data_IF_961076760878
#
_entry.id   IF_961076760878
#
_cell.length_a   1.000
_cell.length_b   1.000
_cell.length_c   1.000
_cell.angle_alpha   90.00
_cell.angle_beta   90.00
_cell.angle_gamma   90.00
#
_symmetry.space_group_name_H-M   'P 1'
#
loop_
_entity.id
_entity.type
_entity.pdbx_description
1 polymer ?
#
# COMPACT_ATOMS: atom_id res chain seq x y z
N UNK A 1 -9.87 6.15 -10.24
CA UNK A 1 -9.67 4.50 -10.03
C UNK A 1 -7.80 4.38 -10.14
N UNK A 2 -7.13 5.00 -9.33
CA UNK A 2 -5.95 4.61 -9.71
C UNK A 2 -4.60 3.38 -8.89
N UNK A 3 -3.79 3.37 -9.29
CA UNK A 3 -3.14 2.14 -9.04
C UNK A 3 -1.57 2.85 -8.10
N UNK A 4 -1.63 1.78 -7.48
CA UNK A 4 -0.39 2.41 -6.70
C UNK A 4 0.71 1.50 -5.95
N UNK A 5 2.38 1.61 -6.59
CA UNK A 5 2.64 0.96 -5.93
C UNK A 5 3.41 1.12 -4.77
N UNK A 6 3.76 0.01 -3.55
CA UNK A 6 4.16 1.01 -2.42
C UNK A 6 5.65 -0.51 -2.45
N UNK A 7 6.74 0.17 -2.28
CA UNK A 7 7.55 -0.54 -1.82
C UNK A 7 8.53 -0.03 -0.35
N UNK A 8 8.01 -0.67 0.87
CA UNK A 8 8.57 -0.83 1.92
C UNK A 8 9.21 -2.08 2.52
N UNK A 9 10.27 -2.18 3.36
CA UNK A 9 11.07 -2.99 4.40
C UNK A 9 10.25 -3.15 5.56
N UNK A 10 9.99 -2.09 6.05
CA UNK A 10 8.94 -2.10 7.78
C UNK A 10 7.43 -2.44 7.28
N UNK A 11 7.10 -3.77 7.27
CA UNK A 11 5.49 -4.30 7.33
C UNK A 11 4.41 -3.87 8.03
N UNK A 12 4.98 -2.62 9.52
CA UNK A 12 4.09 -2.36 10.11
C UNK A 12 3.48 -1.01 9.35
N UNK A 13 4.06 -0.44 8.53
CA UNK A 13 4.11 1.03 7.91
C UNK A 13 3.72 0.50 6.07
N UNK A 14 3.99 -0.47 5.78
CA UNK A 14 3.69 -0.79 4.55
C UNK A 14 1.79 -1.44 4.06
N UNK A 15 1.34 -2.16 5.77
CA UNK A 15 0.15 -2.20 5.72
C UNK A 15 -0.90 -1.21 6.19
N UNK A 16 -0.34 -0.26 6.80
CA UNK A 16 -0.92 1.15 7.42
C UNK A 16 -1.05 2.12 6.23
N UNK A 17 -0.10 1.82 4.98
CA UNK A 17 -0.56 2.70 3.81
C UNK A 17 -1.49 1.90 2.98
N UNK A 18 -0.95 1.17 2.93
CA UNK A 18 -1.64 0.23 2.32
C UNK A 18 -3.48 0.15 2.33
N UNK A 19 -3.79 0.03 3.64
CA UNK A 19 -5.36 -0.09 4.04
C UNK A 19 -5.83 1.33 4.09
N UNK A 20 -4.89 2.27 4.33
CA UNK A 20 -5.77 3.89 3.36
C UNK A 20 -5.97 3.80 2.31
N UNK A 21 -4.62 3.67 1.30
CA UNK A 21 -5.06 3.68 0.05
C UNK A 21 -6.26 3.58 -0.31
N UNK A 22 -6.49 1.78 0.14
CA UNK A 22 -7.02 1.06 -0.29
C UNK A 22 -8.74 1.93 -0.17
N UNK A 23 -8.73 1.77 1.43
CA UNK A 23 -10.02 2.71 1.89
C UNK A 23 -10.44 3.92 1.05
N UNK A 24 -9.43 4.46 0.27
CA UNK A 24 -9.63 4.96 -0.75
C UNK A 24 -9.87 5.40 -2.07
N UNK A 25 -9.94 3.74 -2.23
CA UNK A 25 -10.78 3.60 -3.44
C UNK A 25 -9.76 2.93 -4.58
N UNK A 26 -8.10 3.17 -4.06
CA UNK A 26 -7.08 2.90 -4.67
C UNK A 26 -6.60 1.47 -5.18
N UNK A 27 -5.97 0.46 -6.17
CA UNK A 27 -5.85 -0.42 -6.70
C UNK A 27 -4.12 -0.61 -5.71
N UNK A 28 -4.13 -1.19 -4.59
CA UNK A 28 -2.45 -1.18 -4.21
C UNK A 28 -1.71 -2.07 -4.18
N UNK A 29 -0.76 -1.88 -4.75
CA UNK A 29 0.30 -3.19 -4.95
C UNK A 29 1.13 -2.67 -3.74
N UNK A 30 1.42 -3.99 -3.07
CA UNK A 30 2.93 -4.25 -1.90
C UNK A 30 4.43 -5.19 -2.29
N UNK A 31 5.08 -4.01 -2.39
CA UNK A 31 6.46 -5.21 -2.15
C UNK A 31 7.40 -4.71 -0.99
N UNK A 32 7.51 -5.80 -0.47
CA UNK A 32 8.15 -6.17 0.77
C UNK A 32 9.44 -6.87 0.37
N UNK A 33 10.75 -6.53 0.98
CA UNK A 33 11.77 -7.16 1.02
C UNK A 33 11.99 -7.77 2.39
#
# INVERSE_FOLDING_TARGET
MSKVLIVEDNLAQLELMARYLRDSGNTVICIAD
#
